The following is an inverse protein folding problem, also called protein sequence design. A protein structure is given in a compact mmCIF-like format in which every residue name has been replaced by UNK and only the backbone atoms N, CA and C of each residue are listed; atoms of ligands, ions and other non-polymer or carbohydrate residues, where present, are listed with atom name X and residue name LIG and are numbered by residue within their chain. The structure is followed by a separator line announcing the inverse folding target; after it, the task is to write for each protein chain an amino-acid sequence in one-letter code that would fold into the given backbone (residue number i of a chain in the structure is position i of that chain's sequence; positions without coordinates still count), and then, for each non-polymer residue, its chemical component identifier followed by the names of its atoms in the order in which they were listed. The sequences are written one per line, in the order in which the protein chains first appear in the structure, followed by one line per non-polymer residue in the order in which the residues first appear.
data_IF_221847992619
#
_entry.id   IF_221847992619
#
_cell.length_a   1.000
_cell.length_b   1.000
_cell.length_c   1.000
_cell.angle_alpha   90.00
_cell.angle_beta   90.00
_cell.angle_gamma   90.00
#
_symmetry.space_group_name_H-M   'P 1'
#
loop_
_entity.id
_entity.type
_entity.pdbx_description
1 polymer ?
#
# COMPACT_ATOMS: atom_id res chain seq x y z
N UNK A 1 0.60 -1.55 -3.62
CA UNK A 1 0.17 -2.82 -4.12
C UNK A 1 -1.20 -3.02 -3.85
N UNK A 2 -2.44 -3.10 -4.94
CA UNK A 2 -4.25 -3.44 -4.54
C UNK A 2 -3.23 -5.31 -3.89
N UNK A 3 -4.43 -5.22 -3.03
CA UNK A 3 -4.63 -6.49 -2.17
C UNK A 3 -6.39 -6.67 -2.88
N UNK A 4 -6.87 -8.07 -3.08
CA UNK A 4 -7.90 -8.30 -3.70
C UNK A 4 -8.63 -9.48 -2.66
N UNK A 5 -10.39 -9.34 -2.41
CA UNK A 5 -10.86 -10.42 -1.58
C UNK A 5 -10.81 -11.57 -1.99
N UNK A 6 -10.85 -12.48 -0.81
CA UNK A 6 -10.63 -13.81 -1.09
C UNK A 6 -11.68 -14.57 -2.05
N UNK A 7 -13.08 -13.82 -2.38
CA UNK A 7 -13.63 -14.58 -3.93
C UNK A 7 -13.04 -14.24 -5.17
N UNK A 8 -12.38 -13.69 -5.26
CA UNK A 8 -10.74 -13.48 -6.68
C UNK A 8 -9.86 -14.56 -6.68
N UNK A 9 -9.99 -15.43 -6.05
CA UNK A 9 -8.51 -16.02 -5.94
C UNK A 9 -8.15 -17.09 -6.87
N UNK A 10 -7.56 -17.47 -7.92
CA UNK A 10 -7.27 -18.25 -9.01
C UNK A 10 -8.08 -17.37 -10.38
N UNK A 11 -8.97 -16.58 -9.94
CA UNK A 11 -9.93 -15.87 -10.78
C UNK A 11 -9.54 -14.30 -11.14
N UNK A 12 -9.24 -13.91 -10.52
CA UNK A 12 -8.97 -12.24 -10.74
C UNK A 12 -7.92 -12.08 -11.96
N UNK A 13 -8.57 -11.58 -13.16
CA UNK A 13 -7.89 -10.80 -13.96
C UNK A 13 -7.75 -9.22 -13.77
N UNK A 14 -6.66 -8.99 -14.64
CA UNK A 14 -6.85 -7.58 -14.64
C UNK A 14 -7.77 -6.75 -15.26
N UNK A 15 -8.34 -7.71 -15.88
CA UNK A 15 -9.89 -7.37 -16.65
C UNK A 15 -11.20 -6.70 -16.06
N UNK A 16 -10.74 -7.84 -15.33
CA UNK A 16 -12.13 -8.10 -13.98
C UNK A 16 -12.28 -6.62 -13.27
N UNK A 17 -11.30 -6.18 -12.82
CA UNK A 17 -11.01 -4.80 -12.32
C UNK A 17 -11.37 -3.62 -13.13
N UNK A 18 -11.29 -3.41 -14.40
CA UNK A 18 -11.79 -2.42 -14.99
C UNK A 18 -13.12 -2.67 -15.18
N UNK A 19 -13.90 -4.05 -15.34
CA UNK A 19 -15.10 -4.48 -15.27
C UNK A 19 -15.83 -3.40 -14.11
N UNK A 20 -16.86 -2.67 -14.88
CA UNK A 20 -17.59 -1.69 -14.13
C UNK A 20 -19.33 -2.41 -13.62
N UNK A 21 -19.42 -3.62 -13.88
CA UNK A 21 -20.24 -4.71 -13.86
C UNK A 21 -20.14 -5.31 -12.27
N UNK A 22 -18.52 -5.32 -11.95
CA UNK A 22 -18.10 -6.17 -10.88
C UNK A 22 -18.39 -5.26 -9.88
N UNK A 23 -19.13 -5.53 -8.76
CA UNK A 23 -18.81 -4.51 -7.15
C UNK A 23 -17.78 -4.17 -6.35
N UNK A 24 -16.87 -3.30 -6.28
CA UNK A 24 -15.73 -2.81 -5.83
C UNK A 24 -16.05 -2.63 -4.83
N UNK A 25 -16.17 -3.16 -3.29
CA UNK A 25 -16.01 -2.12 -1.91
C UNK A 25 -14.07 -2.20 -1.80
N UNK A 26 -13.87 -1.33 -1.43
CA UNK A 26 -12.60 -0.54 -1.08
C UNK A 26 -12.37 -0.65 0.30
N UNK A 27 -11.14 -0.48 0.55
CA UNK A 27 -11.11 -0.55 2.44
C UNK A 27 -9.80 0.43 2.59
N UNK A 28 -9.99 1.76 3.78
CA UNK A 28 -9.37 2.61 3.49
C UNK A 28 -8.97 2.53 5.03
N UNK A 29 -7.77 3.62 5.69
CA UNK A 29 -7.49 4.11 7.24
C UNK A 29 -8.30 5.01 7.58
N UNK A 30 -9.13 5.24 8.51
CA UNK A 30 -9.49 6.61 8.62
C UNK A 30 -8.80 7.66 9.16
N UNK A 31 -8.04 7.35 9.69
CA UNK A 31 -6.64 8.43 9.94
C UNK A 31 -5.63 9.04 8.69
N UNK A 32 -5.65 8.57 7.50
CA UNK A 32 -4.63 8.89 6.56
C UNK A 32 -5.85 9.55 5.16
N UNK A 33 -6.34 10.50 5.36
CA UNK A 33 -7.19 11.18 4.40
C UNK A 33 -6.38 11.90 3.20
N UNK A 34 -5.57 12.13 3.21
CA UNK A 34 -4.26 12.77 2.26
C UNK A 34 -3.79 11.28 1.46
N UNK A 35 -3.61 9.98 1.58
CA UNK A 35 -3.47 8.92 1.04
C UNK A 35 -4.23 8.21 0.59
N UNK A 36 -5.78 8.24 1.30
CA UNK A 36 -6.65 7.59 0.54
C UNK A 36 -7.34 8.90 -0.86
N UNK A 37 -7.21 9.88 0.06
CA UNK A 37 -7.42 10.84 -1.30
C UNK A 37 -6.30 10.54 -2.41
N UNK A 38 -5.07 10.27 -2.62
CA UNK A 38 -4.19 9.86 -3.32
C UNK A 38 -4.23 8.20 -4.43
N UNK A 39 -5.10 8.08 -3.21
CA UNK A 39 -5.90 6.43 -4.03
C UNK A 39 -6.41 6.30 -4.58
N UNK A 40 -7.34 7.04 -3.99
CA UNK A 40 -8.78 7.17 -4.99
C UNK A 40 -8.95 8.31 -6.71
N UNK A 41 -7.77 9.54 -6.60
CA UNK A 41 -7.66 9.81 -7.77
C UNK A 41 -6.75 8.38 -8.53
N UNK A 42 -5.31 7.84 -8.01
CA UNK A 42 -4.59 6.91 -8.66
C UNK A 42 -5.74 5.69 -9.19
N UNK A 43 -6.64 5.47 -8.69
CA UNK A 43 -7.80 4.37 -9.05
C UNK A 43 -8.57 5.35 -10.63
N UNK A 44 -9.52 6.42 -9.61
CA UNK A 44 -9.96 7.29 -10.95
C UNK A 44 -9.05 7.40 -12.27
N UNK A 45 -7.97 7.74 -12.27
CA UNK A 45 -6.84 7.91 -13.46
C UNK A 45 -6.43 6.28 -14.29
N UNK A 46 -6.99 5.01 -13.49
CA UNK A 46 -6.97 3.88 -14.26
C UNK A 46 -8.17 3.34 -14.81
N UNK A 47 -9.50 4.47 -14.62
CA UNK A 47 -11.05 4.09 -14.45
C UNK A 47 -11.18 3.04 -13.78
N UNK A 48 -10.90 2.44 -12.98
CA UNK A 48 -11.29 1.40 -11.83
C UNK A 48 -12.27 2.45 -11.06
N UNK A 49 -13.48 1.70 -11.03
CA UNK A 49 -14.85 2.39 -9.97
C UNK A 49 -14.59 1.65 -8.75
N UNK A 50 -14.75 2.59 -7.99
CA UNK A 50 -15.46 2.61 -6.72
C UNK A 50 -16.74 2.06 -6.24
N UNK A 51 -17.12 1.13 -5.78
CA UNK A 51 -18.82 0.97 -5.85
C UNK A 51 -18.72 1.29 -3.96
N UNK A 52 -17.90 1.06 -3.63
CA UNK A 52 -18.38 1.37 -2.15
C UNK A 52 -16.78 1.71 -1.17
N UNK A 53 -17.13 2.67 -0.22
CA UNK A 53 -15.28 3.39 0.68
C UNK A 53 -15.56 2.83 2.08
N UNK A 54 -15.03 1.58 2.88
CA UNK A 54 -14.92 1.84 3.92
C UNK A 54 -13.82 2.13 4.60
N UNK A 55 -14.07 3.08 5.88
CA UNK A 55 -12.98 3.21 6.65
C UNK A 55 -12.92 2.43 7.83
N UNK A 56 -12.22 2.29 8.52
CA UNK A 56 -12.02 1.78 9.33
C UNK A 56 -10.52 2.25 10.45
N UNK A 57 -10.82 2.16 11.80
CA UNK A 57 -9.73 2.74 12.58
C UNK A 57 -8.92 1.59 12.34
N UNK A 58 -7.15 2.38 12.31
CA UNK A 58 -6.07 1.44 12.53
C UNK A 58 -6.03 0.38 13.35
N UNK A 59 -6.74 0.59 14.58
CA UNK A 59 -6.67 -0.14 15.00
C UNK A 59 -7.45 -1.59 14.77
N UNK A 60 -8.53 -2.14 14.10
CA UNK A 60 -9.32 -3.07 13.22
C UNK A 60 -8.69 -3.26 12.07
N UNK A 61 -7.50 -2.01 11.18
CA UNK A 61 -7.05 -2.86 9.90
C UNK A 61 -6.77 -3.63 9.76
N UNK A 62 -5.92 -4.50 10.48
CA UNK A 62 -4.73 -5.27 10.44
C UNK A 62 -6.18 -6.93 10.72
N UNK A 63 -6.77 -6.53 11.67
CA UNK A 63 -8.14 -8.02 11.71
C UNK A 63 -9.01 -7.73 10.26
N UNK A 64 -9.42 -6.73 9.72
CA UNK A 64 -10.29 -6.85 8.33
C UNK A 64 -9.37 -7.19 7.22
N UNK A 65 -7.97 -6.91 7.42
CA UNK A 65 -7.09 -6.92 6.25
C UNK A 65 -6.81 -8.95 6.32
N UNK A 66 -6.97 -9.43 7.27
CA UNK A 66 -7.08 -11.04 7.18
C UNK A 66 -8.44 -11.16 6.78
N UNK A 67 -9.84 -10.91 6.76
CA UNK A 67 -10.59 -11.63 6.26
C UNK A 67 -10.92 -11.74 4.83
N UNK A 68 -9.87 -9.99 4.14
CA UNK A 68 -10.01 -10.41 3.04
C UNK A 68 -11.43 -10.42 1.99
N UNK A 69 -12.68 -9.46 2.59
CA UNK A 69 -13.61 -9.35 2.13
C UNK A 69 -13.30 -7.63 1.32
N UNK A 70 -12.51 -6.92 1.47
CA UNK A 70 -12.40 -5.53 0.01
C UNK A 70 -11.07 -5.69 -0.21
N UNK A 71 -11.04 -4.77 -1.46
CA UNK A 71 -9.96 -4.18 -2.20
C UNK A 71 -8.97 -3.39 -1.19
N UNK A 72 -7.95 -3.58 -1.26
CA UNK A 72 -7.30 -2.08 -0.57
C UNK A 72 -5.67 -2.15 -1.23
N UNK A 73 -5.12 -0.86 -1.14
CA UNK A 73 -3.98 -0.49 -1.20
C UNK A 73 -2.83 -0.48 0.47
N UNK A 74 -1.57 -1.54 -0.19
CA UNK A 74 -1.22 -1.57 0.87
C UNK A 74 0.57 -1.52 0.41
N UNK A 75 1.57 -0.98 1.59
CA UNK A 75 2.71 -1.37 0.86
C UNK A 75 3.22 -3.18 0.70
N UNK A 76 3.59 -3.40 -0.22
CA UNK A 76 3.85 -4.79 -0.22
C UNK A 76 4.74 -5.06 1.22
N UNK A 77 5.28 -4.36 1.93
CA UNK A 77 5.76 -5.24 3.23
C UNK A 77 4.70 -5.58 4.19
N UNK A 78 3.98 -4.62 4.23
CA UNK A 78 2.53 -5.30 5.26
C UNK A 78 2.16 -6.58 4.53
N UNK A 79 1.53 -6.69 3.21
CA UNK A 79 1.59 -7.79 2.76
C UNK A 79 1.89 -8.74 2.93
N UNK A 80 3.57 -8.75 2.97
CA UNK A 80 4.43 -10.00 3.04
C UNK A 80 4.39 -10.60 4.46
N UNK A 81 4.09 -9.16 5.68
CA UNK A 81 3.78 -9.28 6.89
C UNK A 81 3.02 -10.26 7.48
N UNK A 82 1.49 -10.08 6.83
CA UNK A 82 0.21 -10.48 6.78
C UNK A 82 -0.17 -11.80 5.97
N UNK A 83 1.08 -12.11 5.15
CA UNK A 83 0.69 -12.84 4.14
C UNK A 83 -0.56 -12.82 3.18
N UNK A 84 -0.80 -11.76 2.42
CA UNK A 84 -1.88 -11.40 2.06
C UNK A 84 -1.76 -11.21 0.55
N UNK A 85 -2.27 -12.30 -0.47
CA UNK A 85 -1.84 -12.10 -1.68
C UNK A 85 -2.36 -10.34 -2.33
N UNK A 86 -1.28 -9.84 -3.44
CA UNK A 86 -1.51 -8.46 -4.43
C UNK A 86 -1.58 -8.82 -5.71
N UNK A 87 -2.34 -8.06 -6.65
CA UNK A 87 -1.95 -8.35 -7.65
C UNK A 87 -0.66 -7.77 -8.47
N UNK A 88 -0.23 -8.73 -9.06
CA UNK A 88 0.88 -8.45 -9.83
C UNK A 88 0.90 -7.78 -11.14
N UNK A 89 0.33 -6.92 -11.69
CA UNK A 89 -0.16 -5.68 -12.52
C UNK A 89 0.84 -4.21 -12.31
N UNK A 90 1.71 -4.33 -13.09
CA UNK A 90 2.57 -3.25 -12.68
C UNK A 90 1.71 -1.81 -13.21
N UNK A 91 1.04 -1.66 -13.85
CA UNK A 91 0.08 -0.37 -13.94
C UNK A 91 -0.76 -0.29 -12.43
N UNK A 92 -1.08 -1.10 -11.51
CA UNK A 92 -1.44 -1.05 -10.11
C UNK A 92 -0.47 -0.82 -9.21
N UNK A 93 0.96 -0.66 -9.35
CA UNK A 93 1.98 -0.41 -8.61
C UNK A 93 2.11 0.91 -8.41
N UNK A 94 1.89 1.65 -7.45
CA UNK A 94 2.47 2.87 -6.77
C UNK A 94 3.50 2.79 -5.98
N UNK A 95 4.80 3.17 -6.86
CA UNK A 95 6.48 2.95 -6.54
C UNK A 95 6.18 4.73 -5.80
N UNK A 96 6.22 4.62 -4.34
CA UNK A 96 7.01 5.86 -3.83
C UNK A 96 8.10 5.98 -2.83
N UNK A 97 9.53 6.99 -3.09
CA UNK A 97 10.27 7.03 -2.69
C UNK A 97 9.90 7.09 -0.57
N UNK A 98 10.98 6.78 0.06
CA UNK A 98 11.22 6.87 1.80
C UNK A 98 12.09 7.97 1.65
N UNK A 99 11.89 9.47 2.36
CA UNK A 99 13.25 10.02 2.67
C UNK A 99 13.57 9.85 4.01
N UNK A 100 14.45 10.36 4.45
CA UNK A 100 15.47 10.22 5.24
C UNK A 100 16.04 12.13 5.08
N UNK A 101 15.05 12.67 6.61
CA UNK A 101 15.26 14.39 6.60
C UNK A 101 15.45 13.97 7.60
N UNK A 102 16.16 15.54 8.08
CA UNK A 102 16.82 16.48 9.16
C UNK A 102 16.61 17.57 9.30
N UNK A 103 16.53 17.90 10.59
CA UNK A 103 16.44 19.91 10.18
C UNK A 103 17.33 20.34 9.78
N UNK A 104 17.26 21.63 8.53
CA UNK A 104 18.43 22.62 8.26
C UNK A 104 18.61 22.89 9.17
N UNK A 105 20.22 22.74 9.12
CA UNK A 105 21.20 23.68 9.96
C UNK A 105 21.50 23.20 11.31
N UNK A 106 20.51 22.31 11.46
CA UNK A 106 20.78 21.48 12.59
C UNK A 106 21.47 20.55 12.77
N UNK A 107 22.75 20.35 13.48
CA UNK A 107 23.61 18.92 13.46
C UNK A 107 22.90 17.97 14.28
N UNK A 108 22.92 16.64 13.80
CA UNK A 108 22.59 15.67 14.64
C UNK A 108 23.41 15.59 15.56
N UNK A 109 23.21 15.03 16.90
CA UNK A 109 23.57 14.20 18.09
C UNK A 109 24.23 12.85 17.62
N UNK A 110 24.95 12.50 18.78
CA UNK A 110 25.70 10.79 17.63
C UNK A 110 24.90 10.09 17.86
N UNK A 111 23.46 10.16 18.80
CA UNK A 111 22.61 8.91 18.79
C UNK A 111 22.04 8.57 17.61
N UNK A 112 21.64 9.71 17.19
CA UNK A 112 20.69 10.42 15.96
C UNK A 112 21.50 10.26 14.70
N UNK A 113 22.73 10.46 14.52
CA UNK A 113 23.86 10.15 13.52
C UNK A 113 23.97 8.60 13.46
N UNK A 114 24.24 7.87 14.17
CA UNK A 114 24.45 6.77 14.24
C UNK A 114 23.34 5.75 13.65
N UNK A 115 21.65 6.40 14.27
CA UNK A 115 20.43 5.52 13.63
C UNK A 115 20.62 6.09 11.78
N UNK A 116 20.75 7.31 12.04
CA UNK A 116 20.67 7.97 10.32
C UNK A 116 21.70 6.80 9.36
N UNK A 117 22.74 6.67 10.08
CA UNK A 117 23.25 5.68 9.22
C UNK A 117 23.39 4.42 9.08
N UNK A 118 23.01 3.64 10.35
CA UNK A 118 21.93 2.32 10.01
C UNK A 118 20.89 2.25 9.52
N UNK A 119 19.77 3.27 9.25
CA UNK A 119 18.76 3.53 8.54
C UNK A 119 19.68 3.02 6.83
N UNK A 120 20.29 4.25 6.71
CA UNK A 120 20.61 4.33 5.23
C UNK A 120 21.55 2.83 5.14
N UNK A 121 22.46 2.58 5.35
CA UNK A 121 23.12 1.58 5.08
C UNK A 121 22.25 0.01 5.38
N UNK A 122 21.50 -0.18 5.67
CA UNK A 122 20.47 -0.98 5.79
C UNK A 122 19.88 -1.27 4.71
N UNK A 123 18.73 0.23 3.88
CA UNK A 123 17.94 0.10 3.35
C UNK A 123 19.14 0.43 1.58
N UNK A 124 20.68 0.65 2.36
CA UNK A 124 21.52 0.07 0.45
C UNK A 124 21.48 -1.40 0.20
N UNK A 125 21.98 -2.20 1.46
CA UNK A 125 22.60 -3.36 1.34
C UNK A 125 21.23 -3.83 1.21
N UNK A 126 20.25 -3.56 1.64
CA UNK A 126 18.84 -4.67 0.78
C UNK A 126 18.30 -4.59 -0.86
N UNK A 127 19.12 -3.53 -1.34
CA UNK A 127 18.62 -3.14 -2.36
C UNK A 127 16.87 -2.72 -2.27
N UNK A 128 16.79 -1.47 -2.09
CA UNK A 128 15.28 -1.14 -1.75
C UNK A 128 14.33 -0.78 -2.89
N UNK A 129 15.02 -1.36 -4.63
CA UNK A 129 13.66 -1.69 -5.08
C UNK A 129 13.52 -3.02 -4.63
N UNK A 130 12.05 -2.88 -4.13
CA UNK A 130 10.98 -4.23 -3.60
C UNK A 130 10.67 -4.47 -4.88
N UNK A 131 11.71 -5.48 -6.13
CA UNK A 131 11.78 -5.80 -7.13
C UNK A 131 10.00 -6.89 -6.59
N UNK A 132 8.99 -6.27 -6.72
CA UNK A 132 7.63 -7.17 -6.71
C UNK A 132 8.08 -8.33 -8.08
N UNK A 133 8.54 -9.58 -7.19
CA UNK A 133 8.09 -10.81 -7.88
C UNK A 133 7.15 -11.31 -8.11
#
# INVERSE_FOLDING_TARGET
VLTYPHKFDGFLTSDDLYNNSIYKSFLFSSHNKEYNEMLKAFLETKNIKINNSNYVDDYFLRTLLRERTNFCFLPASMCKELELPYMQDKNLIISSNIYLSTLKDTPLNEADLNLYQFIKDYYKKHQAHYIVK
#
